data_IF_916131676523
#
_entry.id   IF_916131676523
#
_cell.length_a   1.000
_cell.length_b   1.000
_cell.length_c   1.000
_cell.angle_alpha   90.00
_cell.angle_beta   90.00
_cell.angle_gamma   90.00
#
_symmetry.space_group_name_H-M   'P 1'
#
loop_
_entity.id
_entity.type
_entity.pdbx_description
1 polymer ?
#
# COMPACT_ATOMS: atom_id res chain seq x y z
N UNK A 1 36.55 27.91 -56.45
CA UNK A 1 34.71 27.73 -56.63
C UNK A 1 34.92 26.38 -55.30
N UNK A 2 33.78 26.79 -54.73
CA UNK A 2 33.61 26.15 -53.15
C UNK A 2 33.30 24.68 -52.95
N UNK A 3 34.60 24.49 -52.49
CA UNK A 3 34.00 22.53 -51.02
C UNK A 3 32.75 22.79 -50.76
N UNK A 4 31.81 21.57 -50.54
CA UNK A 4 30.87 21.34 -49.85
C UNK A 4 31.08 20.52 -48.65
N UNK A 5 31.52 20.80 -47.50
CA UNK A 5 31.13 19.45 -46.50
C UNK A 5 29.52 19.18 -46.07
N UNK A 6 29.02 18.49 -45.82
CA UNK A 6 27.75 17.71 -45.40
C UNK A 6 28.19 17.06 -44.29
N UNK A 7 27.49 17.97 -43.21
CA UNK A 7 28.32 17.35 -41.97
C UNK A 7 26.64 16.64 -41.09
N UNK A 8 26.76 15.30 -40.86
CA UNK A 8 25.69 14.53 -39.89
C UNK A 8 26.00 14.87 -38.43
N UNK A 9 24.67 15.28 -38.85
CA UNK A 9 23.53 15.50 -37.26
C UNK A 9 23.49 14.18 -36.28
N UNK A 10 24.41 14.14 -35.68
CA UNK A 10 24.25 13.27 -34.15
C UNK A 10 22.71 13.42 -33.30
N UNK A 11 22.05 12.70 -33.57
CA UNK A 11 20.68 13.21 -32.23
C UNK A 11 21.02 12.61 -30.91
N UNK A 12 21.54 12.87 -29.80
CA UNK A 12 21.68 12.50 -28.09
C UNK A 12 20.28 12.50 -27.77
N UNK A 13 19.99 10.75 -27.85
CA UNK A 13 18.56 10.42 -26.91
C UNK A 13 19.36 10.81 -25.23
N UNK A 14 18.76 11.62 -24.83
CA UNK A 14 19.17 11.70 -23.11
C UNK A 14 17.99 10.96 -22.82
N UNK A 15 18.29 9.65 -22.30
CA UNK A 15 17.86 9.10 -21.70
C UNK A 15 17.14 9.46 -20.29
N UNK A 16 16.26 10.35 -19.85
CA UNK A 16 15.82 10.39 -18.52
C UNK A 16 15.37 8.96 -17.30
N UNK A 17 16.59 8.60 -16.95
CA UNK A 17 16.63 7.51 -15.76
C UNK A 17 15.44 8.11 -14.33
N UNK A 18 14.38 7.37 -14.99
CA UNK A 18 13.49 7.41 -13.58
C UNK A 18 14.03 6.69 -12.46
N UNK A 19 13.86 7.23 -11.67
CA UNK A 19 14.86 6.86 -10.39
C UNK A 19 12.92 6.05 -10.09
N UNK A 20 13.36 4.90 -9.36
CA UNK A 20 12.50 4.44 -8.76
C UNK A 20 12.64 4.77 -7.54
N UNK A 21 11.27 5.10 -7.16
CA UNK A 21 11.33 5.59 -5.35
C UNK A 21 11.35 4.41 -4.30
N UNK A 22 12.10 3.91 -3.99
CA UNK A 22 11.87 2.95 -2.67
C UNK A 22 11.25 2.30 -1.74
N UNK A 23 10.46 4.32 -1.27
CA UNK A 23 10.13 4.35 -0.23
C UNK A 23 8.20 4.05 -0.75
N UNK A 24 8.08 3.63 -1.63
CA UNK A 24 6.79 2.97 -2.09
C UNK A 24 6.09 1.99 -2.63
N UNK A 25 4.84 1.56 -2.24
CA UNK A 25 4.58 0.07 -2.87
C UNK A 25 3.11 0.54 -3.34
N UNK A 26 3.08 -0.07 -4.78
CA UNK A 26 1.09 -0.11 -5.04
C UNK A 26 1.14 -1.95 -4.76
N UNK A 27 -0.38 -2.18 -3.92
CA UNK A 27 -0.99 -3.03 -3.89
C UNK A 27 -2.40 -3.62 -4.22
N UNK A 28 -2.20 -4.07 -4.31
CA UNK A 28 -4.01 -4.81 -5.72
C UNK A 28 -5.18 -5.73 -4.59
N UNK A 29 -6.66 -5.32 -4.96
CA UNK A 29 -7.14 -6.09 -4.14
C UNK A 29 -8.12 -6.39 -5.33
N UNK A 30 -8.86 -7.33 -5.06
CA UNK A 30 -10.07 -7.57 -6.18
C UNK A 30 -11.43 -8.47 -5.26
N UNK A 31 -12.16 -8.53 -6.19
CA UNK A 31 -13.44 -9.13 -5.90
C UNK A 31 -13.19 -10.61 -5.08
N UNK A 32 -12.41 -11.39 -5.71
CA UNK A 32 -12.01 -12.80 -5.32
C UNK A 32 -11.78 -12.34 -3.53
N UNK A 33 -11.88 -11.34 -3.31
CA UNK A 33 -10.76 -11.38 -1.33
C UNK A 33 -9.46 -11.54 -1.54
N UNK A 34 -8.54 -10.89 -2.38
CA UNK A 34 -7.19 -11.24 -2.55
C UNK A 34 -6.41 -9.76 -2.64
N UNK A 35 -4.92 -10.10 -1.93
CA UNK A 35 -4.49 -8.93 -2.21
C UNK A 35 -2.80 -9.43 -3.26
N UNK A 36 -2.46 -9.09 -3.77
CA UNK A 36 -1.53 -9.63 -4.67
C UNK A 36 -0.47 -9.47 -4.50
N UNK A 37 0.12 -9.19 -3.16
CA UNK A 37 0.84 -9.54 -2.38
C UNK A 37 0.58 -10.37 -1.25
N UNK A 38 1.80 -11.40 -0.53
CA UNK A 38 1.47 -11.70 0.81
C UNK A 38 2.56 -11.03 2.00
N UNK A 39 3.59 -10.42 1.14
CA UNK A 39 4.39 -9.57 1.92
C UNK A 39 4.83 -7.99 1.32
N UNK A 40 5.08 -7.00 2.19
CA UNK A 40 5.45 -5.71 1.93
C UNK A 40 7.06 -5.59 2.80
N UNK A 41 7.92 -5.22 1.52
CA UNK A 41 8.75 -5.02 2.54
C UNK A 41 9.13 -3.12 2.13
N UNK A 42 9.48 -2.94 3.28
CA UNK A 42 9.70 -1.50 3.45
C UNK A 42 11.35 -1.06 4.20
N UNK A 43 12.13 -0.35 3.35
CA UNK A 43 13.75 -0.49 3.52
C UNK A 43 13.68 0.49 4.51
N UNK A 44 14.84 0.12 5.80
CA UNK A 44 14.66 1.32 6.63
C UNK A 44 15.47 2.19 6.97
N UNK A 45 16.00 1.93 5.68
CA UNK A 45 16.49 3.86 4.93
C UNK A 45 15.41 4.63 4.74
N UNK A 46 14.04 4.59 4.83
CA UNK A 46 12.76 5.57 4.47
C UNK A 46 12.72 6.21 5.83
N UNK A 47 12.15 7.27 5.90
CA UNK A 47 11.65 8.09 6.89
C UNK A 47 10.14 7.90 7.13
N UNK A 48 9.66 7.84 6.22
CA UNK A 48 8.05 7.73 5.48
C UNK A 48 7.67 6.60 4.51
N UNK A 49 6.99 5.39 4.30
CA UNK A 49 6.69 4.37 3.56
C UNK A 49 5.09 4.71 2.89
N UNK A 50 4.75 5.00 1.59
CA UNK A 50 4.00 5.17 1.58
C UNK A 50 3.50 4.03 0.24
N UNK A 51 1.87 3.43 0.91
CA UNK A 51 1.21 2.24 0.06
C UNK A 51 0.00 3.08 -0.88
N UNK A 52 0.27 2.75 -2.00
CA UNK A 52 -0.98 2.85 -2.71
C UNK A 52 -2.39 1.68 -2.74
N UNK A 53 -3.56 1.42 -2.01
CA UNK A 53 -4.06 0.36 -3.22
C UNK A 53 -5.23 0.90 -4.02
N UNK A 54 -5.14 -0.02 -4.79
CA UNK A 54 -5.68 -0.24 -5.85
C UNK A 54 -6.76 -1.65 -5.96
N UNK A 55 -8.05 -1.23 -6.42
CA UNK A 55 -8.97 -2.30 -6.22
C UNK A 55 -9.69 -2.86 -7.66
N UNK A 56 -9.18 -3.64 -8.73
CA UNK A 56 -8.92 -4.14 -9.66
C UNK A 56 -10.38 -4.87 -10.41
N UNK A 57 -11.09 -5.21 -9.12
CA UNK A 57 -12.44 -5.70 -9.35
C UNK A 57 -13.65 -4.46 -9.81
N UNK A 58 -14.92 -4.70 -9.29
CA UNK A 58 -16.02 -4.21 -10.00
C UNK A 58 -17.01 -3.94 -9.16
N UNK A 59 -17.18 -4.77 -8.01
CA UNK A 59 -18.01 -4.63 -6.73
C UNK A 59 -17.81 -2.96 -6.35
N UNK A 60 -19.27 -2.89 -5.54
CA UNK A 60 -18.95 -1.49 -4.79
C UNK A 60 -18.45 -2.07 -3.52
N UNK A 61 -17.82 -0.33 -2.93
CA UNK A 61 -17.41 -0.89 -1.89
C UNK A 61 -18.14 -0.68 -0.38
N UNK A 62 -19.39 -0.62 -0.10
CA UNK A 62 -19.97 -1.35 0.40
C UNK A 62 -20.39 -2.88 0.35
N UNK A 63 -20.52 -3.67 -0.72
CA UNK A 63 -20.18 -5.14 -0.44
C UNK A 63 -18.88 -5.66 -0.65
N UNK A 64 -18.25 -4.60 -1.28
CA UNK A 64 -16.68 -5.73 -1.30
C UNK A 64 -15.66 -4.79 -1.10
N UNK A 65 -15.55 -3.74 -0.16
CA UNK A 65 -14.95 -2.95 -0.09
C UNK A 65 -13.30 -3.32 0.80
N UNK A 66 -12.46 -2.76 0.33
CA UNK A 66 -10.99 -3.40 0.29
C UNK A 66 -10.04 -1.90 1.15
N UNK A 67 -9.60 -1.92 2.29
CA UNK A 67 -8.45 -1.10 2.95
C UNK A 67 -7.03 -2.00 3.36
N UNK A 68 -6.34 -1.29 3.16
CA UNK A 68 -4.83 -2.08 3.69
C UNK A 68 -4.44 -1.34 5.12
N UNK A 69 -4.62 -2.29 5.87
CA UNK A 69 -4.22 -1.42 7.63
C UNK A 69 -3.27 -2.18 8.00
N UNK A 70 -2.55 -2.10 8.28
CA UNK A 70 -0.89 -2.34 9.32
C UNK A 70 -0.92 -2.12 10.57
N UNK A 71 -0.91 -3.22 11.53
CA UNK A 71 -0.23 -3.28 12.79
C UNK A 71 0.78 -3.85 13.60
N UNK A 72 1.02 -3.91 14.44
CA UNK A 72 1.61 -5.14 15.14
C UNK A 72 0.83 -6.74 14.61
N UNK A 73 1.84 -7.97 14.80
CA UNK A 73 0.70 -8.85 14.79
C UNK A 73 0.09 -9.50 15.51
N UNK A 74 0.35 -8.76 16.87
CA UNK A 74 -0.44 -9.00 18.09
C UNK A 74 -1.60 -8.47 17.78
N UNK A 75 -1.76 -7.10 17.24
CA UNK A 75 -2.65 -6.36 17.60
C UNK A 75 -3.79 -6.51 16.60
N UNK A 76 -3.45 -7.22 15.44
CA UNK A 76 -4.31 -6.74 14.01
C UNK A 76 -5.38 -8.03 14.41
N UNK A 77 -5.73 -9.06 15.11
CA UNK A 77 -6.75 -9.33 14.63
C UNK A 77 -7.42 -8.81 16.00
N UNK A 78 -7.15 -7.81 17.39
CA UNK A 78 -8.34 -7.02 17.33
C UNK A 78 -8.38 -5.76 16.94
N UNK A 79 -7.86 -4.83 16.65
CA UNK A 79 -7.83 -4.31 15.88
C UNK A 79 -8.84 -4.29 14.55
N UNK A 80 -8.77 -5.36 13.57
CA UNK A 80 -10.23 -5.69 12.84
C UNK A 80 -11.09 -5.98 13.59
N UNK A 81 -11.50 -6.50 15.08
CA UNK A 81 -12.54 -7.02 15.68
C UNK A 81 -13.29 -5.63 15.99
N UNK A 82 -12.39 -4.36 16.20
CA UNK A 82 -12.59 -3.45 16.95
C UNK A 82 -13.56 -2.33 15.29
N UNK A 83 -12.73 -2.78 14.75
CA UNK A 83 -13.05 -2.05 13.31
C UNK A 83 -14.24 -2.25 12.45
N UNK A 84 -14.87 -3.71 13.05
CA UNK A 84 -16.04 -4.06 12.89
C UNK A 84 -17.48 -2.74 13.25
N UNK A 85 -17.32 -2.76 14.60
CA UNK A 85 -18.18 -1.96 15.38
C UNK A 85 -18.16 -0.12 15.15
N UNK A 86 -16.75 0.40 14.29
CA UNK A 86 -16.61 1.66 13.41
C UNK A 86 -17.18 1.68 12.12
N UNK A 87 -17.71 0.76 11.36
CA UNK A 87 -18.24 0.72 10.05
C UNK A 87 -17.74 1.69 9.17
N UNK A 88 -18.63 1.82 8.07
CA UNK A 88 -18.47 1.89 6.63
C UNK A 88 -17.56 3.51 6.61
N UNK A 89 -18.30 4.35 7.55
CA UNK A 89 -17.92 5.76 7.25
C UNK A 89 -16.54 6.22 8.49
N UNK A 90 -16.07 4.95 8.97
CA UNK A 90 -14.61 5.27 9.62
C UNK A 90 -14.09 4.05 8.93
N UNK A 91 -14.39 3.79 7.64
CA UNK A 91 -13.07 2.40 7.02
C UNK A 91 -13.05 1.26 7.74
N UNK A 92 -13.76 0.82 8.92
CA UNK A 92 -14.35 -0.35 9.54
C UNK A 92 -12.19 -0.06 9.92
N UNK A 93 -11.97 0.99 10.36
CA UNK A 93 -11.19 1.22 11.62
C UNK A 93 -11.69 2.21 13.03
N UNK A 94 -10.80 1.57 13.98
CA UNK A 94 -11.40 1.99 14.77
C UNK A 94 -11.04 3.41 14.86
N UNK A 95 -11.84 4.93 15.35
CA UNK A 95 -10.92 6.18 15.41
C UNK A 95 -10.02 6.44 16.41
N UNK A 96 -9.14 6.86 16.10
CA UNK A 96 -8.19 6.98 17.03
C UNK A 96 -7.43 5.79 17.69
N UNK A 97 -7.41 4.30 17.11
CA UNK A 97 -7.07 3.77 17.57
C UNK A 97 -5.19 3.35 17.42
N UNK A 98 -4.63 3.53 18.55
CA UNK A 98 -2.94 3.90 18.34
C UNK A 98 -2.15 2.53 17.89
N UNK A 99 -3.06 1.28 17.65
CA UNK A 99 -2.26 -0.04 17.14
C UNK A 99 -2.33 0.12 15.51
N UNK A 100 -3.23 1.16 15.02
CA UNK A 100 -2.70 1.07 13.96
C UNK A 100 -1.56 2.53 13.12
N UNK A 101 -0.65 1.47 12.94
CA UNK A 101 0.78 2.02 11.62
C UNK A 101 0.36 2.93 11.01
N UNK A 102 -0.25 2.62 10.43
CA UNK A 102 -1.12 3.21 8.59
C UNK A 102 -2.71 2.13 8.36
N UNK A 103 -3.23 3.19 7.63
CA UNK A 103 -4.64 3.05 7.24
C UNK A 103 -4.96 3.84 5.85
N UNK A 104 -5.27 2.80 4.98
CA UNK A 104 -6.11 3.53 3.84
C UNK A 104 -7.62 3.53 4.12
N UNK A 105 -8.59 4.56 3.45
CA UNK A 105 -9.89 4.43 3.35
C UNK A 105 -10.03 3.12 2.37
N UNK A 106 -11.49 2.71 2.94
CA UNK A 106 -11.96 1.76 2.49
C UNK A 106 -12.47 1.89 0.95
N UNK A 107 -11.90 1.51 0.03
CA UNK A 107 -12.31 1.83 -1.82
C UNK A 107 -12.98 0.26 -2.08
N UNK A 108 -13.40 0.18 -3.52
CA UNK A 108 -14.78 -0.97 -4.34
C UNK A 108 -13.94 -0.23 -5.44
N UNK A 109 -14.27 -1.40 -6.67
CA UNK A 109 -13.79 -1.58 -7.95
C UNK A 109 -13.65 -0.31 -8.90
N UNK A 110 -12.28 -0.72 -9.28
CA UNK A 110 -12.04 0.40 -10.31
C UNK A 110 -11.41 1.72 -9.52
N UNK A 111 -11.48 1.92 -7.68
CA UNK A 111 -11.02 3.00 -7.30
C UNK A 111 -9.48 2.97 -6.72
N UNK A 112 -9.16 3.79 -6.72
CA UNK A 112 -7.66 3.20 -5.15
C UNK A 112 -7.33 4.78 -4.52
N UNK A 113 -6.81 4.30 -3.64
CA UNK A 113 -6.71 5.48 -2.26
C UNK A 113 -4.99 5.01 -1.40
N UNK A 114 -4.29 5.91 -0.93
CA UNK A 114 -3.51 5.63 -0.34
C UNK A 114 -2.84 6.13 1.14
N UNK A 115 -1.97 5.86 1.85
CA UNK A 115 -1.46 5.77 2.85
C UNK A 115 -0.42 6.03 2.86
N UNK A 116 0.38 7.34 4.10
CA UNK A 116 1.83 7.41 4.17
C UNK A 116 1.70 7.60 5.40
N UNK A 117 2.50 6.46 6.54
CA UNK A 117 3.12 6.45 7.57
C UNK A 117 4.72 6.65 8.12
N UNK A 118 4.83 6.74 8.58
CA UNK A 118 6.47 7.10 9.34
C UNK A 118 7.05 5.51 9.45
N UNK A 119 8.31 5.52 8.84
CA UNK A 119 9.04 3.91 9.22
C UNK A 119 9.93 4.13 10.73
N UNK A 120 10.37 5.08 11.09
CA UNK A 120 10.47 5.66 12.41
C UNK A 120 9.77 5.43 13.64
N UNK A 121 10.44 4.45 14.31
CA UNK A 121 9.55 3.81 15.50
C UNK A 121 9.33 2.30 14.95
N UNK A 122 9.56 1.99 13.86
CA UNK A 122 9.24 0.44 13.32
C UNK A 122 10.92 -0.53 14.02
N UNK A 123 10.66 -1.61 14.20
CA UNK A 123 11.69 -2.29 14.40
C UNK A 123 12.04 -3.82 13.67
N UNK A 124 12.77 -3.99 13.43
CA UNK A 124 13.47 -5.21 12.73
C UNK A 124 13.11 -6.52 13.63
N UNK A 125 13.05 -6.27 14.68
CA UNK A 125 12.43 -7.49 15.75
C UNK A 125 11.03 -7.17 16.36
N UNK A 126 10.06 -6.84 15.77
CA UNK A 126 8.85 -7.12 15.98
C UNK A 126 8.53 -7.54 14.51
N UNK A 127 7.15 -8.21 14.53
CA UNK A 127 6.52 -8.69 13.76
C UNK A 127 4.90 -8.22 13.33
N UNK A 128 5.11 -7.43 12.08
CA UNK A 128 3.72 -6.49 11.43
C UNK A 128 3.70 -7.49 10.77
N UNK A 129 1.95 -7.34 10.20
CA UNK A 129 1.07 -7.54 9.62
C UNK A 129 0.44 -6.42 8.86
N UNK A 130 0.05 -6.80 7.65
CA UNK A 130 -1.28 -5.67 7.06
C UNK A 130 -2.58 -6.89 6.55
N UNK A 131 -3.22 -6.24 6.90
CA UNK A 131 -4.53 -6.91 6.34
C UNK A 131 -5.81 -5.77 6.10
N UNK A 132 -7.14 -6.33 5.61
CA UNK A 132 -8.32 -6.01 5.35
C UNK A 132 -8.82 -6.03 6.19
N UNK A 133 -9.75 -4.77 6.90
CA UNK A 133 -10.47 -4.76 8.17
C UNK A 133 -12.06 -4.68 7.66
N UNK A 134 -12.85 -4.84 5.97
CA UNK A 134 -14.02 -5.16 6.07
C UNK A 134 -14.35 -6.05 6.72
N UNK A 135 -15.22 -6.63 7.79
CA UNK A 135 -15.76 -7.64 7.96
C UNK A 135 -15.70 -9.07 7.63
N UNK A 136 -14.67 -9.52 8.10
CA UNK A 136 -14.71 -10.92 8.16
C UNK A 136 -13.92 -11.23 6.95
N UNK A 137 -13.14 -10.16 6.19
CA UNK A 137 -11.89 -9.95 5.26
C UNK A 137 -10.54 -10.35 5.87
N UNK A 138 -9.85 -9.97 6.91
CA UNK A 138 -8.67 -10.45 7.75
C UNK A 138 -8.50 -12.22 7.67
N UNK A 139 -9.82 -13.19 7.35
CA UNK A 139 -9.60 -14.19 7.97
C UNK A 139 -8.88 -14.86 6.17
N UNK A 140 -8.61 -13.87 4.85
CA UNK A 140 -8.29 -14.47 4.11
C UNK A 140 -7.28 -13.23 3.49
N UNK A 141 -7.33 -11.92 3.74
CA UNK A 141 -6.93 -10.69 3.09
C UNK A 141 -5.94 -10.38 4.17
N UNK A 142 -4.74 -10.83 3.95
CA UNK A 142 -3.73 -10.65 4.94
C UNK A 142 -2.22 -10.55 4.51
N UNK A 143 -1.31 -10.04 5.03
CA UNK A 143 0.10 -10.49 4.88
C UNK A 143 1.10 -10.08 5.82
N UNK A 144 2.31 -10.11 5.59
CA UNK A 144 3.64 -9.58 6.32
C UNK A 144 3.64 -8.28 6.14
N UNK A 145 4.53 -7.63 6.75
CA UNK A 145 5.66 -6.25 6.62
C UNK A 145 6.88 -6.19 7.40
N UNK A 146 7.91 -6.15 6.58
CA UNK A 146 9.06 -6.42 7.12
C UNK A 146 10.25 -5.40 6.21
N UNK A 147 11.14 -5.27 7.63
CA UNK A 147 12.20 -4.23 7.31
C UNK A 147 13.61 -4.66 6.28
N UNK A 148 13.21 -3.89 5.22
CA UNK A 148 14.86 -4.44 4.43
C UNK A 148 15.72 -3.22 5.12
N UNK A 149 17.71 -4.35 5.47
CA UNK A 149 18.43 -3.21 5.27
C UNK A 149 18.77 -2.46 4.56
#
# INVERSE_FOLDING_TARGET
MIKKLLGGTALFFLASSAFANDCEVTVESNDAMQFNTSNVTIPASCSEFTVTLKHTGQLPKQSMGHNWVMTTKADGQAVATDGMSAGLDNNYVKPNDERVIGATDIIGGGEQTSTTFSVEGLSKDEEYMFFCSFPGHIGIMKGTVTLSS
#
